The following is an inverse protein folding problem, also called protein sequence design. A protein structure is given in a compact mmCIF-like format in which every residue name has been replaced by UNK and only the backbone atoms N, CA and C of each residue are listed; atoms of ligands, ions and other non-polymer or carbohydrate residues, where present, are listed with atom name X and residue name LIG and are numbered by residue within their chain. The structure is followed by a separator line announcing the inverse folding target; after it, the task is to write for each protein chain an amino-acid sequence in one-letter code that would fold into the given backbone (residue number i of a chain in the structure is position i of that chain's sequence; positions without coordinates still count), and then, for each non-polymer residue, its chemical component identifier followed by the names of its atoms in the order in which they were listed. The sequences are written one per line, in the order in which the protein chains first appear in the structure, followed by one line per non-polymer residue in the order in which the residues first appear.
data_IF_926366704297
#
_entry.id   IF_926366704297
#
_cell.length_a   1.000
_cell.length_b   1.000
_cell.length_c   1.000
_cell.angle_alpha   90.00
_cell.angle_beta   90.00
_cell.angle_gamma   90.00
#
_symmetry.space_group_name_H-M   'P 1'
#
loop_
_entity.id
_entity.type
_entity.pdbx_description
1 polymer ?
#
# COMPACT_ATOMS: atom_id res chain seq x y z
N UNK A 1 -18.01 9.39 -54.29
CA UNK A 1 -17.92 9.85 -52.60
C UNK A 1 -17.16 8.93 -51.44
N UNK A 2 -16.24 8.92 -52.23
CA UNK A 2 -15.00 8.32 -51.21
C UNK A 2 -13.62 9.13 -50.88
N UNK A 3 -13.73 9.99 -51.21
CA UNK A 3 -12.11 10.08 -50.69
C UNK A 3 -12.43 11.61 -49.38
N UNK A 4 -13.70 11.95 -48.84
CA UNK A 4 -13.78 12.59 -47.68
C UNK A 4 -13.34 12.17 -46.46
N UNK A 5 -13.54 10.89 -46.49
CA UNK A 5 -13.29 10.25 -45.14
C UNK A 5 -11.88 9.92 -44.75
N UNK A 6 -11.46 10.10 -45.93
CA UNK A 6 -10.03 9.80 -45.77
C UNK A 6 -8.76 10.79 -45.59
N UNK A 7 -9.63 12.63 -45.85
CA UNK A 7 -8.59 13.69 -45.18
C UNK A 7 -9.20 14.04 -43.87
N UNK A 8 -10.00 13.11 -43.43
CA UNK A 8 -9.98 13.38 -41.86
C UNK A 8 -9.55 12.54 -41.05
N UNK A 9 -9.42 11.18 -42.01
CA UNK A 9 -8.69 10.01 -40.64
C UNK A 9 -7.84 10.31 -40.20
N UNK A 10 -6.78 11.09 -41.63
CA UNK A 10 -5.35 11.05 -41.36
C UNK A 10 -4.59 11.75 -41.10
N UNK A 11 -5.52 13.10 -39.91
CA UNK A 11 -4.73 14.09 -38.95
C UNK A 11 -4.95 13.62 -37.46
N UNK A 12 -6.38 12.57 -37.68
CA UNK A 12 -6.62 11.84 -36.16
C UNK A 12 -5.57 10.76 -35.78
N UNK A 13 -5.30 10.36 -36.98
CA UNK A 13 -4.47 8.75 -36.33
C UNK A 13 -3.03 9.54 -36.11
N UNK A 14 -2.35 10.73 -36.58
CA UNK A 14 -1.03 11.29 -36.33
C UNK A 14 -1.45 12.24 -34.72
N UNK A 15 -2.60 12.30 -34.56
CA UNK A 15 -2.38 12.98 -33.41
C UNK A 15 -2.58 11.85 -32.44
N UNK A 16 -2.93 10.57 -32.64
CA UNK A 16 -2.42 9.46 -31.32
C UNK A 16 -1.31 8.98 -31.11
N UNK A 17 -0.82 8.74 -32.36
CA UNK A 17 0.59 9.05 -32.43
C UNK A 17 1.75 9.59 -32.22
N UNK A 18 1.09 11.19 -31.54
CA UNK A 18 2.17 12.01 -31.07
C UNK A 18 2.00 11.84 -29.39
N UNK A 19 0.30 11.61 -28.86
CA UNK A 19 0.18 11.29 -27.69
C UNK A 19 1.17 10.40 -26.78
N UNK A 20 1.38 9.43 -27.40
CA UNK A 20 2.13 8.01 -26.99
C UNK A 20 3.60 8.27 -26.57
N UNK A 21 4.35 8.97 -27.15
CA UNK A 21 5.43 9.23 -26.49
C UNK A 21 5.53 10.25 -25.41
N UNK A 22 4.73 10.89 -25.14
CA UNK A 22 4.68 11.65 -23.52
C UNK A 22 4.35 10.83 -22.81
N UNK A 23 3.79 9.59 -22.74
CA UNK A 23 3.11 8.73 -21.96
C UNK A 23 4.49 8.13 -21.47
N UNK A 24 5.37 7.48 -22.11
CA UNK A 24 6.33 6.86 -22.14
C UNK A 24 7.48 7.60 -21.17
N UNK A 25 7.91 8.27 -21.77
CA UNK A 25 8.89 9.24 -21.00
C UNK A 25 8.56 9.57 -19.33
N UNK A 26 7.17 9.89 -19.38
CA UNK A 26 6.47 9.68 -17.57
C UNK A 26 6.75 8.78 -16.68
N UNK A 27 6.66 7.28 -17.76
CA UNK A 27 6.72 6.04 -17.13
C UNK A 27 8.41 5.77 -16.57
N UNK A 28 9.08 6.06 -17.61
CA UNK A 28 10.40 5.79 -17.36
C UNK A 28 11.08 6.58 -16.21
N UNK A 29 10.62 7.96 -16.07
CA UNK A 29 10.95 8.52 -14.75
C UNK A 29 10.32 8.36 -13.79
N UNK A 30 9.49 7.70 -13.38
CA UNK A 30 8.88 7.11 -12.13
C UNK A 30 9.86 5.72 -12.41
N UNK A 31 9.99 5.08 -13.05
CA UNK A 31 10.73 3.80 -13.05
C UNK A 31 11.91 3.91 -12.67
N UNK A 32 12.97 4.97 -12.95
CA UNK A 32 14.09 5.37 -13.14
C UNK A 32 14.54 4.95 -11.44
N UNK A 33 14.45 3.98 -10.62
CA UNK A 33 14.97 3.10 -9.82
C UNK A 33 16.51 3.44 -10.07
N UNK A 34 17.21 4.22 -9.41
CA UNK A 34 19.09 4.47 -9.09
C UNK A 34 19.07 3.05 -8.43
N UNK A 35 19.25 2.24 -8.98
CA UNK A 35 20.13 1.17 -8.77
C UNK A 35 21.27 0.80 -9.38
N UNK A 36 22.41 1.46 -8.32
CA UNK A 36 23.77 1.29 -8.61
C UNK A 36 23.99 -0.38 -9.02
N UNK A 37 24.15 -1.05 -9.59
CA UNK A 37 24.46 -2.29 -9.84
C UNK A 37 26.01 -2.41 -10.01
N UNK A 38 26.35 -3.07 -8.80
CA UNK A 38 28.21 -2.90 -8.66
C UNK A 38 28.16 -4.66 -9.57
N UNK A 39 29.24 -3.86 -10.67
CA UNK A 39 29.84 -5.44 -11.34
C UNK A 39 30.88 -5.52 -11.17
N UNK A 40 31.79 -7.07 -10.31
CA UNK A 40 32.66 -7.85 -9.95
C UNK A 40 33.87 -7.40 -10.72
N UNK A 41 34.85 -6.65 -9.75
CA UNK A 41 35.74 -6.01 -10.59
C UNK A 41 35.76 -4.37 -10.48
N UNK A 42 34.87 -3.55 -10.46
CA UNK A 42 34.53 -2.52 -10.23
C UNK A 42 34.77 -1.55 -8.81
N UNK A 43 35.94 -1.09 -8.42
CA UNK A 43 35.82 -0.09 -7.46
C UNK A 43 34.41 0.70 -7.42
N UNK A 44 33.08 -0.22 -6.64
CA UNK A 44 32.17 0.85 -6.42
C UNK A 44 32.15 1.25 -5.41
N UNK A 45 32.94 2.90 -5.55
CA UNK A 45 32.95 3.87 -4.24
C UNK A 45 31.81 3.59 -3.41
N UNK A 46 31.94 3.23 -2.14
CA UNK A 46 31.09 3.58 -1.11
C UNK A 46 29.84 3.84 -1.48
N UNK A 47 28.71 2.98 -1.50
CA UNK A 47 27.59 2.73 -1.91
C UNK A 47 27.21 3.38 -0.31
N UNK A 48 27.00 4.76 -0.61
CA UNK A 48 26.48 5.06 0.74
C UNK A 48 25.47 4.13 1.61
N UNK A 49 25.47 3.07 2.09
CA UNK A 49 24.52 2.02 3.20
C UNK A 49 23.72 3.38 3.55
N UNK A 50 22.96 4.28 3.08
CA UNK A 50 21.81 4.10 3.25
C UNK A 50 21.11 3.12 3.89
N UNK A 51 21.39 3.27 5.31
CA UNK A 51 21.15 2.26 6.12
C UNK A 51 19.39 2.74 5.32
N UNK A 52 18.98 1.81 5.13
CA UNK A 52 17.17 1.55 5.15
C UNK A 52 16.78 1.89 6.10
N UNK A 53 16.89 2.63 7.47
CA UNK A 53 15.94 3.41 8.64
C UNK A 53 14.82 3.28 7.59
N UNK A 54 13.86 1.93 7.96
CA UNK A 54 12.73 2.08 7.50
C UNK A 54 12.00 3.22 8.15
N UNK A 55 11.33 3.84 7.49
CA UNK A 55 10.56 5.29 7.68
C UNK A 55 9.53 5.07 8.60
N UNK A 56 9.92 5.59 9.69
CA UNK A 56 8.68 5.14 10.76
C UNK A 56 7.42 5.56 10.29
N UNK A 57 6.72 4.52 9.65
CA UNK A 57 5.41 4.71 9.12
C UNK A 57 4.01 4.65 10.26
N UNK A 58 3.76 5.85 10.02
CA UNK A 58 2.31 6.15 10.62
C UNK A 58 1.45 5.15 11.00
N UNK A 59 0.34 5.42 12.21
CA UNK A 59 -0.42 4.76 12.62
C UNK A 59 -1.42 4.15 11.49
N UNK A 60 -2.05 5.71 10.57
CA UNK A 60 -2.80 5.61 9.70
C UNK A 60 -2.23 5.36 8.37
N UNK A 61 -1.16 5.53 8.25
CA UNK A 61 -0.66 4.95 6.70
C UNK A 61 -0.27 3.31 6.81
N UNK A 62 -0.18 2.87 8.03
CA UNK A 62 0.05 1.41 8.38
C UNK A 62 -1.73 1.01 8.40
N UNK A 63 -2.74 1.54 8.47
CA UNK A 63 -4.02 0.86 8.90
C UNK A 63 -4.32 1.35 7.48
N UNK A 64 -4.05 2.51 6.27
CA UNK A 64 -4.67 2.43 5.21
C UNK A 64 -4.06 1.26 4.46
N UNK A 65 -2.93 0.87 4.74
CA UNK A 65 -2.18 -0.14 3.81
C UNK A 65 -2.87 -1.44 4.25
N UNK A 66 -2.61 -1.98 5.46
CA UNK A 66 -2.84 -3.48 5.63
C UNK A 66 -4.20 -3.73 6.08
N UNK A 67 -5.23 -2.85 6.73
CA UNK A 67 -6.06 -3.35 7.46
C UNK A 67 -7.68 -2.58 7.15
N UNK A 68 -7.16 -1.47 6.45
CA UNK A 68 -8.95 -0.26 5.97
C UNK A 68 -9.63 -1.46 4.74
N UNK A 69 -8.71 -2.04 4.44
CA UNK A 69 -9.47 -3.22 3.26
C UNK A 69 -10.70 -3.85 4.12
N UNK A 70 -10.49 -4.10 4.76
CA UNK A 70 -11.43 -4.84 5.63
C UNK A 70 -12.13 -3.91 6.81
N UNK A 71 -11.24 -3.27 7.32
CA UNK A 71 -11.89 -2.82 8.70
C UNK A 71 -12.78 -1.24 8.57
N UNK A 72 -12.85 -0.85 7.09
CA UNK A 72 -13.75 0.37 6.94
C UNK A 72 -15.00 0.20 5.96
N UNK A 73 -15.32 -1.46 5.79
CA UNK A 73 -16.57 -2.29 4.78
C UNK A 73 -17.45 -3.22 6.06
N UNK A 74 -16.68 -3.80 7.10
CA UNK A 74 -16.45 -5.05 7.80
C UNK A 74 -16.49 -6.27 6.93
N UNK A 75 -15.57 -6.52 6.10
CA UNK A 75 -15.42 -7.78 4.97
C UNK A 75 -15.34 -9.00 5.82
N UNK A 76 -15.54 -9.80 5.51
CA UNK A 76 -15.34 -11.15 6.68
C UNK A 76 -15.63 -11.24 7.88
N UNK A 77 -16.88 -9.92 8.38
CA UNK A 77 -16.47 -10.18 9.47
C UNK A 77 -16.08 -8.85 10.69
N UNK A 78 -15.07 -8.50 9.89
CA UNK A 78 -14.29 -8.03 10.25
C UNK A 78 -14.91 -6.34 11.20
N UNK A 79 -14.33 -5.86 12.22
CA UNK A 79 -15.30 -4.89 12.63
C UNK A 79 -14.76 -3.43 12.37
N UNK A 80 -16.03 -3.05 12.11
CA UNK A 80 -15.39 -1.62 11.56
C UNK A 80 -14.99 -0.85 12.01
N UNK A 81 -13.79 -0.49 11.90
CA UNK A 81 -13.20 0.81 12.66
C UNK A 81 -14.21 2.06 12.74
N UNK A 82 -14.34 2.59 14.24
CA UNK A 82 -15.11 3.38 14.59
C UNK A 82 -16.38 3.24 14.82
N UNK A 83 -16.88 1.90 14.51
CA UNK A 83 -17.80 1.49 15.21
C UNK A 83 -18.08 0.54 16.92
N UNK A 84 -18.67 1.65 17.57
CA UNK A 84 -18.18 1.54 18.88
C UNK A 84 -19.04 0.04 19.45
N UNK A 85 -20.03 -0.34 18.73
CA UNK A 85 -21.07 -1.48 18.51
C UNK A 85 -19.88 -2.85 18.52
N UNK A 86 -19.64 -2.46 17.44
CA UNK A 86 -18.89 -4.02 17.25
C UNK A 86 -17.53 -4.32 18.04
N UNK A 87 -17.16 -2.83 18.57
CA UNK A 87 -15.88 -3.67 19.35
C UNK A 87 -16.21 -3.86 20.93
N UNK A 88 -17.30 -3.05 21.47
CA UNK A 88 -17.88 -3.37 22.96
C UNK A 88 -17.58 -4.85 23.17
N UNK A 89 -18.14 -5.90 22.26
CA UNK A 89 -18.01 -6.92 22.48
C UNK A 89 -16.36 -7.81 22.55
N UNK A 90 -15.48 -6.90 21.96
CA UNK A 90 -13.74 -7.56 21.99
C UNK A 90 -12.99 -6.81 22.40
N UNK A 91 -13.17 -5.83 22.99
CA UNK A 91 -12.68 -4.66 24.25
C UNK A 91 -12.35 -5.71 25.30
N UNK A 92 -13.54 -6.49 26.02
CA UNK A 92 -13.26 -7.34 27.44
C UNK A 92 -11.71 -8.03 26.98
N UNK A 93 -11.71 -8.79 26.10
CA UNK A 93 -10.65 -9.81 25.66
C UNK A 93 -9.27 -9.03 26.27
N UNK A 94 -8.96 -7.55 26.06
CA UNK A 94 -7.72 -7.22 26.83
C UNK A 94 -7.02 -6.75 25.14
N UNK A 95 -6.14 -5.55 25.54
CA UNK A 95 -5.29 -5.07 23.87
C UNK A 95 -4.74 -6.38 23.43
N UNK A 96 -3.77 -6.87 24.79
CA UNK A 96 -2.69 -7.72 24.24
C UNK A 96 -2.91 -9.23 23.28
N UNK A 97 -4.29 -9.42 24.19
CA UNK A 97 -5.03 -10.22 22.98
C UNK A 97 -5.50 -9.72 21.77
N UNK A 98 -6.26 -8.41 21.66
CA UNK A 98 -6.29 -8.31 20.22
C UNK A 98 -5.38 -8.11 19.37
N UNK A 99 -3.87 -7.54 19.84
CA UNK A 99 -2.68 -7.87 19.08
C UNK A 99 -2.27 -9.36 18.92
N UNK A 100 -2.12 -9.79 19.58
CA UNK A 100 -1.83 -11.26 19.39
C UNK A 100 -2.86 -11.88 17.89
N UNK A 101 -3.64 -11.85 17.63
CA UNK A 101 -5.19 -11.89 16.95
C UNK A 101 -4.49 -11.27 15.48
N UNK A 102 -4.38 -9.88 15.37
CA UNK A 102 -3.91 -9.39 14.65
C UNK A 102 -2.46 -9.76 13.94
N UNK A 103 -1.94 -9.88 14.79
CA UNK A 103 -0.22 -10.32 14.38
C UNK A 103 -0.49 -12.15 13.90
N UNK A 104 -0.99 -12.83 14.12
CA UNK A 104 -1.02 -14.49 14.33
C UNK A 104 -2.02 -14.28 13.13
N UNK A 105 -2.82 -13.93 13.08
CA UNK A 105 -4.30 -14.41 12.45
C UNK A 105 -5.19 -14.48 12.84
N UNK A 106 -6.37 -14.17 12.78
CA UNK A 106 -7.82 -14.74 13.62
C UNK A 106 -9.09 -15.17 12.29
N UNK A 107 -9.69 -16.04 13.13
CA UNK A 107 -10.44 -16.57 11.92
C UNK A 107 -10.24 -16.55 10.70
N UNK A 108 -11.16 -15.28 9.96
CA UNK A 108 -10.92 -14.77 8.01
C UNK A 108 -9.81 -13.85 8.07
N UNK A 109 -9.43 -12.81 9.14
CA UNK A 109 -8.42 -12.39 9.29
C UNK A 109 -7.05 -12.92 9.18
N UNK A 110 -6.35 -12.54 7.82
CA UNK A 110 -4.83 -13.51 7.96
C UNK A 110 -3.68 -12.95 8.69
N UNK A 111 -2.98 -13.62 9.23
CA UNK A 111 -1.67 -12.76 9.99
C UNK A 111 -1.09 -11.44 9.36
N UNK A 112 -1.13 -10.42 10.36
CA UNK A 112 -0.61 -9.11 10.36
C UNK A 112 -1.48 -8.40 9.21
N UNK A 113 -2.89 -8.80 8.90
CA UNK A 113 -4.18 -8.03 7.96
C UNK A 113 -2.66 -8.33 6.19
N UNK A 114 -3.04 -7.34 5.74
CA UNK A 114 -2.32 -7.24 4.47
C UNK A 114 -0.83 -6.72 5.05
N UNK A 115 -0.59 -6.13 6.04
CA UNK A 115 1.16 -5.58 5.96
C UNK A 115 2.09 -7.03 6.38
N UNK A 116 2.45 -7.66 5.50
CA UNK A 116 3.26 -8.60 5.49
C UNK A 116 4.49 -8.27 6.25
N UNK A 117 5.12 -6.70 5.66
CA UNK A 117 6.65 -6.25 6.37
C UNK A 117 6.17 -5.21 7.68
N UNK A 118 5.08 -5.63 7.85
CA UNK A 118 4.77 -4.50 9.89
C UNK A 118 5.71 -5.58 10.47
N UNK A 119 6.23 -4.95 11.54
CA UNK A 119 6.80 -5.65 12.91
C UNK A 119 5.88 -5.90 14.10
N UNK A 120 5.69 -6.50 15.22
CA UNK A 120 5.19 -7.02 15.71
C UNK A 120 4.46 -5.72 16.78
N UNK A 121 5.39 -4.40 17.01
CA UNK A 121 5.07 -3.49 17.19
C UNK A 121 4.57 -2.32 16.49
N UNK A 122 4.40 -2.25 15.38
CA UNK A 122 3.92 -1.28 14.35
C UNK A 122 2.34 -2.33 14.11
N UNK A 123 2.07 -3.61 14.43
CA UNK A 123 0.81 -4.08 14.45
C UNK A 123 0.14 -3.66 15.98
N UNK A 124 1.21 -3.95 17.09
CA UNK A 124 0.37 -3.47 18.37
C UNK A 124 0.26 -2.13 18.30
N UNK A 125 0.76 -0.78 17.71
CA UNK A 125 0.32 0.53 17.77
C UNK A 125 -0.77 0.63 16.67
N UNK A 126 -1.23 0.04 15.89
CA UNK A 126 -2.03 0.09 14.23
C UNK A 126 -3.73 -0.48 15.52
N UNK A 127 -3.11 -1.60 15.86
CA UNK A 127 -4.74 -2.00 16.74
C UNK A 127 -5.14 -1.47 17.88
N UNK A 128 -4.32 -0.34 18.50
CA UNK A 128 -4.61 0.39 19.62
C UNK A 128 -4.90 1.94 19.03
N UNK A 129 -4.92 2.03 17.53
CA UNK A 129 -5.21 2.61 16.87
C UNK A 129 -6.59 2.94 16.48
N UNK A 130 -6.65 1.89 16.29
CA UNK A 130 -8.14 1.52 15.89
C UNK A 130 -9.15 1.11 16.92
N UNK A 131 -8.42 0.41 18.23
CA UNK A 131 -9.12 0.95 19.43
C UNK A 131 -10.08 1.67 19.81
N UNK A 132 -8.93 3.13 19.91
CA UNK A 132 -8.79 4.43 20.14
C UNK A 132 -10.30 5.27 18.91
N UNK A 133 -10.41 4.83 18.40
CA UNK A 133 -11.15 5.24 17.14
C UNK A 133 -12.88 4.81 17.57
N UNK A 134 -12.42 3.35 18.09
CA UNK A 134 -13.51 2.51 18.24
C UNK A 134 -14.06 2.51 19.61
N UNK A 135 -13.86 3.75 20.26
CA UNK A 135 -14.40 3.84 21.91
C UNK A 135 -14.99 5.33 22.09
#
# INVERSE_FOLDING_TARGET
MKNKYYLIILPICVLFLFNGKKYDESVIERIHLQVNVCVEGQDCGQASQSSLVKAVRSNEQIYASGCAACHDAGVAGAPVTGNVSQWASRMPKGTEMLVNNAYNGYNAMPAKGLCADCSKEEIAAVVKYMIEKST
#
